data_IF_250312661305
#
_entry.id   IF_250312661305
#
_cell.length_a   1.000
_cell.length_b   1.000
_cell.length_c   1.000
_cell.angle_alpha   90.00
_cell.angle_beta   90.00
_cell.angle_gamma   90.00
#
_symmetry.space_group_name_H-M   'P 1'
#
loop_
_entity.id
_entity.type
_entity.pdbx_description
1 polymer ?
#
# COMPACT_ATOMS: atom_id res chain seq x y z
N UNK A 1 22.38 -15.23 39.86
CA UNK A 1 21.44 -15.17 39.83
C UNK A 1 20.91 -13.51 39.21
N UNK A 2 21.08 -12.29 40.33
CA UNK A 2 21.31 -11.27 40.38
C UNK A 2 21.71 -10.43 39.02
N UNK A 3 22.88 -10.74 38.57
CA UNK A 3 23.16 -10.44 37.17
C UNK A 3 22.81 -10.78 35.99
N UNK A 4 22.15 -11.65 35.97
CA UNK A 4 21.42 -12.68 34.95
C UNK A 4 20.01 -11.85 34.59
N UNK A 5 19.04 -11.23 36.01
CA UNK A 5 17.70 -10.32 35.36
C UNK A 5 18.36 -9.01 35.11
N UNK A 6 19.39 -8.70 35.57
CA UNK A 6 19.99 -6.98 34.99
C UNK A 6 20.42 -7.13 34.07
N UNK A 7 21.16 -7.97 33.17
CA UNK A 7 21.58 -8.48 31.87
C UNK A 7 20.07 -8.32 30.69
N UNK A 8 19.35 -8.90 31.54
CA UNK A 8 17.68 -9.25 31.06
C UNK A 8 16.93 -7.67 30.81
N UNK A 9 17.05 -7.08 32.14
CA UNK A 9 16.27 -5.43 31.59
C UNK A 9 17.42 -4.55 31.01
N UNK A 10 18.76 -4.41 30.98
CA UNK A 10 19.18 -4.14 30.00
C UNK A 10 19.12 -4.45 28.47
N UNK A 11 18.96 -5.47 27.73
CA UNK A 11 18.67 -5.76 27.20
C UNK A 11 17.39 -5.44 26.41
N UNK A 12 16.08 -5.47 27.54
CA UNK A 12 15.11 -4.46 27.67
C UNK A 12 15.07 -3.43 27.32
N UNK A 13 15.88 -2.86 27.74
CA UNK A 13 16.00 -1.21 27.33
C UNK A 13 16.80 -1.10 26.59
N UNK A 14 18.06 -1.72 25.76
CA UNK A 14 18.19 -1.73 24.85
C UNK A 14 17.21 -1.61 23.40
N UNK A 15 16.38 -3.02 23.53
CA UNK A 15 15.17 -2.86 22.95
C UNK A 15 14.27 -1.92 22.83
N UNK A 16 14.22 -1.69 23.39
CA UNK A 16 13.04 0.08 23.88
C UNK A 16 14.10 0.90 23.26
N UNK A 17 15.38 0.98 22.87
CA UNK A 17 15.78 2.27 22.20
C UNK A 17 15.70 2.42 20.90
N UNK A 18 15.15 1.65 20.42
CA UNK A 18 14.96 1.79 18.89
C UNK A 18 14.28 3.26 18.61
N UNK A 19 14.72 4.10 17.71
CA UNK A 19 14.04 5.18 17.12
C UNK A 19 12.37 4.83 17.25
N UNK A 20 11.35 5.68 17.66
CA UNK A 20 9.97 5.40 17.44
C UNK A 20 9.90 5.13 15.91
N UNK A 21 9.18 4.33 15.61
CA UNK A 21 9.53 3.72 13.65
C UNK A 21 8.73 5.14 12.96
N UNK A 22 9.13 5.62 12.05
CA UNK A 22 8.82 6.61 11.39
C UNK A 22 7.61 6.90 11.10
N UNK A 23 7.01 8.05 11.52
CA UNK A 23 5.33 7.96 11.31
C UNK A 23 5.40 7.03 10.71
N UNK A 24 3.91 5.96 10.72
CA UNK A 24 3.26 4.88 10.00
C UNK A 24 3.16 5.93 8.86
N UNK A 25 3.59 5.56 7.59
CA UNK A 25 3.34 6.08 6.01
C UNK A 25 2.45 6.30 5.70
N UNK A 26 1.29 7.58 5.89
CA UNK A 26 -0.01 7.02 5.83
C UNK A 26 -0.41 6.75 4.24
N UNK A 27 -0.77 5.20 4.38
CA UNK A 27 -1.09 4.66 3.41
C UNK A 27 -2.61 5.15 3.21
N UNK A 28 -3.64 5.49 2.36
CA UNK A 28 -4.87 5.87 2.31
C UNK A 28 -5.38 4.50 2.41
N UNK A 29 -5.12 3.37 2.59
CA UNK A 29 -6.08 2.43 2.47
C UNK A 29 -6.34 1.31 4.29
N UNK A 30 -6.54 0.71 4.56
CA UNK A 30 -6.80 0.23 5.72
C UNK A 30 -5.82 -0.98 6.18
N UNK A 31 -5.58 -1.19 7.51
CA UNK A 31 -4.60 -2.68 7.61
C UNK A 31 -5.05 -3.74 6.86
N UNK A 32 -6.93 -4.12 6.90
CA UNK A 32 -7.48 -5.23 6.16
C UNK A 32 -7.11 -5.24 4.84
N UNK A 33 -6.29 -3.61 4.13
CA UNK A 33 -5.98 -3.98 2.59
C UNK A 33 -4.99 -4.08 2.46
N UNK A 34 -4.04 -4.01 3.59
CA UNK A 34 -2.50 -4.04 3.50
C UNK A 34 -2.32 -6.13 3.64
N UNK A 35 -3.18 -6.26 4.87
CA UNK A 35 -2.92 -7.71 5.06
C UNK A 35 -3.86 -9.11 3.99
N UNK A 36 -4.70 -8.19 3.16
CA UNK A 36 -5.42 -9.09 2.34
C UNK A 36 -5.20 -10.30 1.45
N UNK A 37 -4.99 -11.45 1.86
CA UNK A 37 -3.75 -12.02 0.64
C UNK A 37 -4.46 -12.18 -0.82
N UNK A 38 -3.21 -11.29 -1.22
CA UNK A 38 -3.16 -11.76 -2.84
C UNK A 38 -3.33 -13.09 -3.53
N UNK A 39 -4.06 -12.43 -4.21
CA UNK A 39 -4.35 -14.26 -5.34
C UNK A 39 -2.82 -14.75 -6.12
N UNK A 40 -2.49 -15.82 -5.35
CA UNK A 40 -0.98 -15.92 -6.56
C UNK A 40 -1.14 -16.07 -7.91
N UNK A 41 -1.70 -15.95 -8.71
CA UNK A 41 -2.59 -16.29 -9.86
C UNK A 41 -2.68 -15.22 -10.66
N UNK A 42 -2.48 -13.43 -9.67
CA UNK A 42 -2.62 -12.60 -10.77
C UNK A 42 -0.75 -12.11 -11.21
N UNK A 43 -1.72 -12.63 -12.86
CA UNK A 43 0.19 -12.28 -13.57
C UNK A 43 -0.32 -11.12 -14.07
N UNK A 44 0.64 -9.99 -13.65
CA UNK A 44 0.89 -8.55 -13.55
C UNK A 44 0.62 -7.88 -15.49
N UNK A 45 0.60 -9.35 -16.34
CA UNK A 45 0.93 -8.83 -18.05
C UNK A 45 -0.62 -8.21 -18.01
N UNK A 46 -1.39 -7.88 -17.50
CA UNK A 46 -2.54 -7.15 -18.21
C UNK A 46 -2.60 -5.61 -17.76
N UNK A 47 -2.26 -5.20 -16.93
CA UNK A 47 -1.94 -3.75 -16.28
C UNK A 47 -0.52 -3.00 -16.35
N UNK A 48 0.58 -3.55 -16.20
CA UNK A 48 1.33 -3.40 -16.29
C UNK A 48 2.02 -2.60 -15.35
N UNK A 49 3.46 -2.17 -14.46
CA UNK A 49 3.46 -1.27 -13.33
C UNK A 49 2.89 0.46 -14.26
N UNK A 50 2.77 1.58 -13.39
CA UNK A 50 2.17 2.45 -13.84
C UNK A 50 4.28 3.51 -13.66
N UNK A 51 4.45 3.56 -14.97
CA UNK A 51 6.31 4.29 -15.21
C UNK A 51 5.65 5.41 -14.97
N UNK A 52 4.87 6.50 -14.49
CA UNK A 52 4.96 8.11 -14.40
C UNK A 52 4.90 9.05 -15.64
N UNK A 53 4.95 8.12 -16.85
CA UNK A 53 5.05 9.19 -18.10
C UNK A 53 3.28 8.33 -18.69
N UNK A 54 3.18 7.46 -18.77
CA UNK A 54 1.60 7.13 -18.99
C UNK A 54 0.58 7.82 -19.01
N UNK A 55 -0.96 7.59 -19.24
CA UNK A 55 -1.93 8.08 -18.89
C UNK A 55 -2.57 7.82 -17.58
N UNK A 56 -2.84 8.47 -16.58
CA UNK A 56 -3.59 8.29 -15.04
C UNK A 56 -4.74 6.93 -15.69
N UNK A 57 -5.90 7.97 -15.84
CA UNK A 57 -7.02 7.55 -15.90
C UNK A 57 -7.00 6.62 -17.26
N UNK A 58 -6.67 6.53 -17.83
CA UNK A 58 -6.06 4.92 -19.23
C UNK A 58 -5.55 3.74 -18.29
N UNK A 59 -4.66 4.30 -17.16
CA UNK A 59 -4.08 2.88 -16.62
C UNK A 59 -5.04 2.45 -15.31
N UNK A 60 -6.21 3.48 -14.70
CA UNK A 60 -7.07 2.83 -13.97
C UNK A 60 -8.38 2.63 -14.39
N UNK A 61 -8.09 2.45 -16.13
CA UNK A 61 -9.36 2.01 -16.53
C UNK A 61 -8.58 0.56 -16.93
N UNK A 62 -7.63 0.31 -17.26
CA UNK A 62 -7.01 -0.84 -17.77
C UNK A 62 -6.94 -1.77 -16.34
N UNK A 63 -6.55 -1.44 -14.79
CA UNK A 63 -6.39 -1.87 -14.20
C UNK A 63 -8.04 -2.19 -13.10
N UNK A 64 -9.03 -1.42 -13.52
CA UNK A 64 -10.88 -1.53 -13.04
C UNK A 64 -11.07 -2.92 -13.78
N UNK A 65 -10.98 -2.26 -15.33
CA UNK A 65 -10.94 -3.91 -16.51
C UNK A 65 -10.68 -5.29 -15.49
N UNK A 66 -9.51 -5.50 -15.58
CA UNK A 66 -8.51 -6.27 -15.05
C UNK A 66 -9.42 -6.91 -13.62
N UNK A 67 -9.43 -6.03 -12.58
CA UNK A 67 -10.13 -6.54 -11.57
C UNK A 67 -11.84 -6.90 -11.52
N UNK A 68 -12.56 -6.32 -12.44
CA UNK A 68 -13.62 -6.85 -12.79
C UNK A 68 -13.51 -8.13 -13.66
N UNK A 69 -12.83 -8.62 -14.47
CA UNK A 69 -12.70 -10.01 -14.76
C UNK A 69 -12.64 -10.61 -13.82
N UNK A 70 -11.44 -10.34 -13.01
CA UNK A 70 -10.91 -11.22 -11.88
C UNK A 70 -11.97 -11.54 -10.90
N UNK A 71 -12.86 -10.45 -10.74
CA UNK A 71 -14.09 -10.60 -9.92
C UNK A 71 -13.39 -9.99 -8.29
N UNK A 72 -11.88 -9.32 -8.04
CA UNK A 72 -11.87 -9.40 -6.72
C UNK A 72 -12.63 -8.18 -5.94
N UNK A 73 -12.33 -8.88 -4.63
CA UNK A 73 -13.27 -8.07 -3.76
C UNK A 73 -12.52 -6.83 -3.60
N UNK A 74 -13.03 -5.55 -2.76
CA UNK A 74 -12.47 -4.04 -2.62
C UNK A 74 -11.50 -4.39 -2.25
N UNK A 75 -11.31 -5.13 -0.91
CA UNK A 75 -9.88 -5.30 -0.26
C UNK A 75 -8.68 -5.47 -1.24
N UNK A 76 -8.78 -6.46 -1.94
CA UNK A 76 -7.95 -7.41 -2.61
C UNK A 76 -7.42 -6.23 -3.76
N UNK A 77 -8.57 -5.50 -4.66
CA UNK A 77 -8.15 -4.39 -5.42
C UNK A 77 -7.29 -3.20 -4.91
N UNK A 78 -7.57 -2.90 -3.83
CA UNK A 78 -6.55 -1.85 -3.45
C UNK A 78 -5.01 -2.15 -3.14
N UNK A 79 -5.08 -3.80 -2.66
CA UNK A 79 -3.80 -4.52 -2.25
C UNK A 79 -3.58 -4.53 -3.25
N UNK A 80 -3.46 -5.00 -4.70
CA UNK A 80 -3.15 -5.07 -6.31
C UNK A 80 -2.70 -3.59 -6.77
N UNK A 81 -3.64 -2.61 -6.47
CA UNK A 81 -3.13 -1.20 -6.91
C UNK A 81 -2.19 -0.90 -6.73
N UNK A 82 -2.13 -0.85 -4.94
CA UNK A 82 -1.04 -0.41 -4.38
C UNK A 82 0.51 -1.27 -5.18
N UNK A 83 0.29 -2.07 -5.85
CA UNK A 83 1.53 -3.36 -6.51
C UNK A 83 1.94 -2.13 -7.76
N UNK A 84 1.03 -1.30 -8.22
CA UNK A 84 1.23 -1.08 -9.80
C UNK A 84 1.98 -0.05 -9.21
N UNK A 85 1.37 1.09 -8.70
CA UNK A 85 1.68 2.44 -8.45
C UNK A 85 3.64 2.45 -8.21
N UNK A 86 4.59 3.15 -8.34
CA UNK A 86 5.99 2.87 -8.69
C UNK A 86 5.84 3.31 -7.02
N UNK A 87 6.81 2.17 -6.31
CA UNK A 87 7.26 2.48 -4.94
C UNK A 87 8.15 3.26 -4.19
N UNK A 88 8.01 4.30 -5.08
CA UNK A 88 8.47 5.51 -4.27
C UNK A 88 8.33 6.41 -3.00
N UNK A 89 8.23 6.46 -1.64
CA UNK A 89 7.52 6.83 -0.88
C UNK A 89 7.61 8.47 -0.48
N UNK A 90 8.35 9.12 -1.50
CA UNK A 90 8.61 10.44 -1.42
C UNK A 90 7.10 11.03 -2.21
N UNK A 91 6.23 10.19 -2.81
CA UNK A 91 5.26 10.29 -3.84
C UNK A 91 4.25 10.90 -3.27
N UNK A 92 3.31 9.83 -2.56
CA UNK A 92 1.69 9.92 -1.97
C UNK A 92 1.40 11.64 -1.24
N UNK A 93 2.77 12.06 -0.94
CA UNK A 93 2.33 13.53 -0.24
C UNK A 93 2.27 14.59 -1.37
N UNK A 94 2.58 14.52 -2.44
CA UNK A 94 2.33 15.84 -3.37
C UNK A 94 1.10 15.91 -4.36
N UNK A 95 0.20 17.07 -4.04
CA UNK A 95 -1.04 17.28 -4.49
C UNK A 95 -1.31 17.77 -5.98
N UNK A 96 0.15 17.82 -6.36
CA UNK A 96 0.58 18.34 -7.90
C UNK A 96 0.79 16.87 -9.11
N UNK A 97 1.61 15.95 -8.50
CA UNK A 97 1.54 14.90 -8.92
C UNK A 97 0.62 14.11 -9.57
N UNK A 98 0.73 13.41 -11.27
CA UNK A 98 0.19 12.58 -11.86
C UNK A 98 -0.76 10.88 -10.85
N UNK A 99 0.07 11.13 -10.28
CA UNK A 99 0.03 9.96 -9.14
C UNK A 99 -1.16 10.07 -7.67
N UNK A 100 -0.73 11.32 -7.81
CA UNK A 100 -2.04 11.48 -6.68
C UNK A 100 -3.27 11.73 -7.47
N UNK A 101 -3.19 11.84 -8.40
CA UNK A 101 -4.43 11.67 -9.33
C UNK A 101 -5.14 10.24 -9.43
N UNK A 102 -4.05 9.55 -10.02
CA UNK A 102 -4.17 7.93 -9.99
C UNK A 102 -4.72 7.37 -8.82
N UNK A 103 -4.39 7.99 -7.75
CA UNK A 103 -4.76 7.59 -6.07
C UNK A 103 -6.32 7.99 -5.79
N UNK A 104 -6.22 9.07 -5.83
CA UNK A 104 -7.66 9.78 -5.49
C UNK A 104 -8.79 9.58 -6.85
N UNK A 105 -8.55 8.78 -7.88
CA UNK A 105 -9.17 8.49 -8.66
C UNK A 105 -10.07 7.06 -8.35
N UNK A 106 -8.67 6.64 -8.48
CA UNK A 106 -9.08 4.75 -7.71
C UNK A 106 -9.94 4.75 -6.53
N UNK A 107 -9.27 5.86 -5.38
CA UNK A 107 -10.35 5.78 -3.60
C UNK A 107 -11.61 5.76 -4.62
N UNK A 108 -11.64 6.89 -5.42
CA UNK A 108 -13.56 7.19 -5.53
C UNK A 108 -14.14 5.61 -6.23
N UNK A 109 -13.06 5.19 -6.69
CA UNK A 109 -13.73 3.90 -7.25
C UNK A 109 -14.20 2.57 -6.27
N UNK A 110 -13.65 2.92 -4.83
CA UNK A 110 -13.81 1.64 -3.79
C UNK A 110 -14.88 2.45 -2.72
N UNK A 111 -15.51 1.43 -1.82
CA UNK A 111 -16.24 1.92 -1.13
C UNK A 111 -15.02 2.29 0.07
N UNK A 112 -15.51 3.61 0.66
CA UNK A 112 -14.83 4.22 2.05
C UNK A 112 -14.55 3.55 2.89
N UNK A 113 -15.24 2.63 3.27
CA UNK A 113 -15.24 1.60 4.33
C UNK A 113 -13.35 0.75 3.80
N UNK A 114 -13.07 1.38 2.72
CA UNK A 114 -11.58 0.00 2.92
C UNK A 114 -10.70 1.33 3.09
N UNK A 115 -10.66 2.53 2.49
CA UNK A 115 -9.95 4.28 2.93
C UNK A 115 -10.05 4.48 4.19
N UNK A 116 -8.68 5.19 4.70
CA UNK A 116 -8.43 5.59 6.21
C UNK A 116 -9.07 7.01 5.77
#
# INVERSE_FOLDING_TARGET
>A
MRRMYEELENLRKEKSSAPPPPPAREVPFSDEVLEADLPQHFKYHNVGEYDGMGDPEEHLSRFENAALLHRYSDPIKCRIFLTTLPSSPAMVQSPIGREYKMLSGFQSSVPPSVCQ
#
